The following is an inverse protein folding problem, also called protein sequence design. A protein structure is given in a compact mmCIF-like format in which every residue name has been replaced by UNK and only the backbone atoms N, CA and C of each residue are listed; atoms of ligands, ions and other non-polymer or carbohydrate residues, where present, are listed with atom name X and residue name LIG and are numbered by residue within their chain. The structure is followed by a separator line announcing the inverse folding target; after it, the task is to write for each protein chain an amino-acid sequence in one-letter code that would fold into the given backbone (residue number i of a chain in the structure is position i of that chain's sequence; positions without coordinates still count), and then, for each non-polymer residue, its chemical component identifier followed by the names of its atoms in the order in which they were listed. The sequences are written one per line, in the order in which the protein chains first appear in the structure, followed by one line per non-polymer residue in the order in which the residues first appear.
data_IF_623459196856
#
_entry.id   IF_623459196856
#
_cell.length_a   1.000
_cell.length_b   1.000
_cell.length_c   1.000
_cell.angle_alpha   90.00
_cell.angle_beta   90.00
_cell.angle_gamma   90.00
#
_symmetry.space_group_name_H-M   'P 1'
#
loop_
_entity.id
_entity.type
_entity.pdbx_description
1 polymer ?
#
# COMPACT_ATOMS: atom_id res chain seq x y z
N UNK A 1 -41.93 -28.45 -37.24
CA UNK A 1 -41.97 -27.36 -36.18
C UNK A 1 -40.67 -27.44 -35.46
N UNK A 2 -39.66 -26.69 -35.59
CA UNK A 2 -38.09 -26.72 -35.17
C UNK A 2 -38.03 -25.53 -34.55
N UNK A 3 -37.89 -25.56 -32.95
CA UNK A 3 -38.27 -24.75 -32.02
C UNK A 3 -36.72 -23.64 -31.82
N UNK A 4 -36.80 -22.71 -32.48
CA UNK A 4 -35.28 -21.89 -32.23
C UNK A 4 -35.17 -21.48 -30.95
N UNK A 5 -35.63 -22.13 -29.54
CA UNK A 5 -35.87 -21.06 -28.51
C UNK A 5 -34.54 -22.06 -27.81
N UNK A 6 -33.43 -22.37 -28.59
CA UNK A 6 -32.40 -23.11 -27.98
C UNK A 6 -31.38 -21.95 -28.07
N UNK A 7 -31.50 -21.17 -28.94
CA UNK A 7 -30.03 -20.46 -29.55
C UNK A 7 -30.04 -18.69 -29.07
N UNK A 8 -30.68 -18.69 -28.27
CA UNK A 8 -31.41 -17.13 -27.51
C UNK A 8 -30.41 -16.68 -26.11
N UNK A 9 -29.74 -18.49 -25.46
CA UNK A 9 -29.27 -18.27 -24.28
C UNK A 9 -27.74 -18.48 -23.62
N UNK A 10 -27.17 -17.98 -25.01
CA UNK A 10 -25.41 -18.20 -24.77
C UNK A 10 -24.66 -16.93 -25.18
N UNK A 11 -25.14 -15.59 -25.21
CA UNK A 11 -24.62 -14.63 -25.14
C UNK A 11 -24.60 -13.27 -24.06
N UNK A 12 -24.63 -13.78 -22.93
CA UNK A 12 -24.47 -13.14 -21.87
C UNK A 12 -23.30 -13.64 -21.08
N UNK A 13 -22.42 -13.76 -21.48
CA UNK A 13 -20.91 -13.52 -20.87
C UNK A 13 -20.55 -12.64 -20.82
N UNK A 14 -20.84 -11.56 -19.51
CA UNK A 14 -20.54 -10.11 -19.03
C UNK A 14 -18.97 -10.47 -18.73
N UNK A 15 -18.50 -10.08 -19.68
CA UNK A 15 -16.47 -9.87 -19.50
C UNK A 15 -16.68 -8.36 -18.29
N UNK A 16 -17.01 -8.94 -17.13
CA UNK A 16 -16.04 -8.10 -15.85
C UNK A 16 -14.52 -8.18 -16.05
N UNK A 17 -13.82 -6.98 -16.20
CA UNK A 17 -12.06 -6.59 -16.39
C UNK A 17 -12.64 -5.65 -15.12
N UNK A 18 -12.27 -6.56 -14.15
CA UNK A 18 -11.90 -6.18 -13.02
C UNK A 18 -11.06 -4.89 -13.21
N UNK A 19 -11.04 -3.85 -12.36
CA UNK A 19 -10.18 -3.22 -12.37
C UNK A 19 -8.34 -3.80 -11.55
N UNK A 20 -7.72 -3.12 -12.16
CA UNK A 20 -6.13 -4.07 -12.01
C UNK A 20 -6.22 -3.52 -10.46
N UNK A 21 -5.59 -4.16 -9.24
CA UNK A 21 -5.33 -3.63 -8.07
C UNK A 21 -3.99 -2.73 -8.05
N UNK A 22 -4.23 -1.39 -7.00
CA UNK A 22 -3.55 -0.02 -7.34
C UNK A 22 -2.12 -0.06 -6.07
N UNK A 23 -1.56 0.81 -6.09
CA UNK A 23 -0.41 0.82 -5.10
C UNK A 23 -1.46 1.69 -4.00
N UNK A 24 -1.03 0.70 -3.01
CA UNK A 24 -2.17 1.12 -1.56
C UNK A 24 -3.86 0.76 -1.54
N UNK A 25 -3.98 -0.53 -2.48
CA UNK A 25 -5.22 -1.07 -2.20
C UNK A 25 -5.18 -1.87 -1.25
N UNK A 26 -6.13 -2.66 -0.24
CA UNK A 26 -5.70 -3.47 0.89
C UNK A 26 -5.75 -5.35 -0.17
N UNK A 27 -4.96 -5.83 0.75
CA UNK A 27 -4.93 -6.72 0.23
C UNK A 27 -4.26 -7.92 1.73
N UNK A 28 -5.23 -9.55 1.46
CA UNK A 28 -4.52 -10.36 2.00
C UNK A 28 -3.26 -11.54 1.85
N UNK A 29 -3.06 -11.61 0.76
CA UNK A 29 -2.19 -12.07 -0.14
C UNK A 29 -1.64 -11.25 -1.39
N UNK A 30 -0.19 -12.01 -1.90
CA UNK A 30 0.25 -11.05 -3.27
C UNK A 30 -0.23 -11.34 -4.47
N UNK A 31 -1.06 -12.55 -4.62
CA UNK A 31 -2.21 -12.61 -5.77
C UNK A 31 -3.19 -11.74 -5.81
N UNK A 32 -3.80 -11.25 -4.39
CA UNK A 32 -4.66 -9.99 -4.69
C UNK A 32 -4.22 -8.97 -4.87
N UNK A 33 -3.21 -8.49 -5.45
CA UNK A 33 -2.42 -7.26 -6.01
C UNK A 33 -1.89 -7.71 -7.42
N UNK A 34 -1.22 -8.73 -7.47
CA UNK A 34 -0.86 -9.58 -8.99
C UNK A 34 -0.87 -10.84 -8.81
N UNK A 35 -1.29 -11.07 -10.01
CA UNK A 35 -1.42 -12.22 -10.82
C UNK A 35 0.06 -12.88 -11.27
N UNK A 36 0.95 -11.58 -11.84
CA UNK A 36 1.80 -11.69 -12.51
C UNK A 36 3.32 -11.40 -11.73
N UNK A 37 2.92 -11.38 -10.15
CA UNK A 37 3.94 -10.55 -9.24
C UNK A 37 4.59 -9.62 -9.37
N UNK A 38 4.12 -8.40 -10.45
CA UNK A 38 4.61 -7.08 -10.46
C UNK A 38 3.91 -6.61 -8.93
N UNK A 39 3.61 -6.63 -8.25
CA UNK A 39 3.33 -6.26 -6.82
C UNK A 39 2.94 -7.49 -5.41
N UNK A 40 3.50 -6.81 -4.58
CA UNK A 40 3.34 -7.90 -3.30
C UNK A 40 2.31 -7.20 -1.98
N UNK A 41 2.08 -7.76 -1.17
CA UNK A 41 1.17 -7.53 -0.31
C UNK A 41 1.85 -7.49 0.70
N UNK A 42 1.90 -6.15 1.19
CA UNK A 42 2.91 -5.82 2.46
C UNK A 42 1.77 -5.79 3.70
N UNK A 43 2.04 -6.96 4.51
CA UNK A 43 1.65 -7.20 5.51
C UNK A 43 1.97 -6.90 6.81
N UNK A 44 2.67 -6.07 6.64
CA UNK A 44 3.29 -5.48 7.98
C UNK A 44 2.65 -4.34 8.66
N UNK A 45 1.63 -3.68 7.71
CA UNK A 45 0.78 -2.93 7.68
C UNK A 45 -0.70 -3.87 8.38
N UNK A 46 -1.97 -3.31 9.18
CA UNK A 46 -3.00 -4.05 8.96
C UNK A 46 -3.71 -3.58 7.63
N UNK A 47 -4.68 -5.34 7.94
CA UNK A 47 -5.27 -5.12 6.01
C UNK A 47 -4.98 -5.29 5.80
N UNK A 48 -3.23 -5.54 4.88
CA UNK A 48 -2.07 -5.55 4.11
C UNK A 48 -2.26 -4.37 2.96
N UNK A 49 -1.09 -4.24 2.28
CA UNK A 49 -1.16 -3.10 1.36
C UNK A 49 -0.82 -3.48 0.16
N UNK A 50 -0.88 -3.38 -1.10
CA UNK A 50 -0.55 -3.70 -2.12
C UNK A 50 0.84 -2.26 -2.74
N UNK A 51 2.20 -2.98 -2.80
CA UNK A 51 3.38 -2.12 -3.08
C UNK A 51 3.74 -3.06 -3.94
N UNK A 52 4.92 -2.12 -4.16
CA UNK A 52 6.61 -2.71 -4.72
C UNK A 52 7.27 -2.63 -3.57
N UNK A 53 8.21 -3.54 -3.28
CA UNK A 53 9.27 -3.37 -2.57
C UNK A 53 10.49 -3.38 -3.16
N UNK A 54 11.82 -2.83 -2.61
CA UNK A 54 12.88 -2.18 -3.43
C UNK A 54 13.02 -1.02 -4.47
N UNK A 55 11.85 -0.26 -4.59
CA UNK A 55 12.02 0.53 -5.50
C UNK A 55 13.16 1.97 -5.36
N UNK A 56 13.67 2.33 -6.65
CA UNK A 56 14.43 3.28 -6.83
C UNK A 56 13.64 4.31 -6.83
N UNK A 57 14.23 5.71 -6.82
CA UNK A 57 13.76 7.13 -7.10
C UNK A 57 13.02 7.20 -8.49
N UNK A 58 11.73 7.29 -8.35
CA UNK A 58 10.80 8.19 -9.46
C UNK A 58 10.20 6.35 -10.16
N UNK A 59 10.39 5.93 -9.47
CA UNK A 59 10.06 3.94 -10.89
C UNK A 59 8.91 3.59 -10.12
N UNK A 60 8.54 3.86 -9.18
CA UNK A 60 6.55 3.83 -9.07
C UNK A 60 5.46 3.89 -9.75
N UNK A 61 4.86 3.05 -10.28
CA UNK A 61 3.68 3.17 -11.15
C UNK A 61 2.49 3.94 -10.47
N UNK A 62 1.47 4.05 -11.20
CA UNK A 62 0.23 4.59 -10.68
C UNK A 62 0.70 6.25 -9.59
N UNK A 63 1.05 6.89 -10.43
CA UNK A 63 1.49 8.20 -9.31
C UNK A 63 2.22 8.01 -8.06
N UNK A 64 2.20 6.73 -7.67
CA UNK A 64 2.67 6.08 -6.16
C UNK A 64 4.52 6.98 -5.89
N UNK A 65 4.54 6.95 -4.84
CA UNK A 65 5.88 7.59 -4.26
C UNK A 65 7.00 6.38 -3.81
N UNK A 66 8.31 6.85 -4.02
CA UNK A 66 9.21 5.08 -3.46
C UNK A 66 9.49 6.18 -2.46
N UNK A 67 9.50 5.28 -1.19
CA UNK A 67 9.93 5.74 0.45
C UNK A 67 10.65 4.52 0.79
N UNK A 68 11.88 5.58 1.48
CA UNK A 68 12.74 4.36 2.28
C UNK A 68 12.02 4.48 3.53
N UNK A 69 12.06 3.34 4.28
CA UNK A 69 11.76 3.01 5.67
C UNK A 69 13.58 2.52 6.51
N UNK A 70 13.69 3.18 7.54
CA UNK A 70 15.02 2.70 8.36
C UNK A 70 14.26 2.25 9.57
N UNK A 71 13.79 1.50 10.00
CA UNK A 71 14.02 0.92 11.27
C UNK A 71 14.82 0.33 12.11
N UNK A 72 14.69 0.50 13.26
CA UNK A 72 16.37 -0.11 14.23
C UNK A 72 15.90 -1.55 13.87
N UNK A 73 16.40 -2.49 13.77
CA UNK A 73 18.18 -2.26 13.71
C UNK A 73 18.39 -1.67 11.78
N UNK A 74 18.64 -0.96 11.82
CA UNK A 74 19.31 -0.76 10.77
C UNK A 74 19.44 -1.21 8.83
N UNK A 75 19.80 -2.39 9.54
CA UNK A 75 19.68 -3.24 8.94
C UNK A 75 18.52 -3.88 8.00
N UNK A 76 17.30 -3.26 8.52
CA UNK A 76 16.08 -3.88 8.18
C UNK A 76 15.76 -2.46 7.16
N UNK A 77 16.58 -1.41 6.75
CA UNK A 77 15.88 -0.46 6.03
C UNK A 77 15.50 -1.42 4.66
N UNK A 78 14.38 -1.22 3.95
CA UNK A 78 13.92 -1.36 3.04
C UNK A 78 12.81 -0.14 2.25
N UNK A 79 12.83 -0.10 0.72
CA UNK A 79 12.03 0.82 0.02
C UNK A 79 10.71 -0.23 -0.32
N UNK A 80 9.79 1.28 -0.30
CA UNK A 80 8.59 0.55 -0.74
C UNK A 80 7.88 1.98 -1.72
N UNK A 81 7.25 1.30 -2.47
CA UNK A 81 5.92 2.35 -3.19
C UNK A 81 4.66 2.36 -2.17
N UNK A 82 4.53 3.89 -1.90
CA UNK A 82 3.66 4.20 -1.46
C UNK A 82 2.51 5.05 -2.08
N UNK A 83 1.22 4.88 -1.74
CA UNK A 83 0.13 5.99 -2.51
C UNK A 83 0.45 7.13 -1.72
N UNK A 84 0.51 7.89 -2.38
CA UNK A 84 0.51 9.44 -2.31
C UNK A 84 -0.85 9.97 -1.52
N UNK A 85 -1.24 10.98 -0.94
CA UNK A 85 -1.89 11.49 -0.01
C UNK A 85 -2.03 12.69 0.06
N UNK A 86 -3.11 13.82 -0.12
CA UNK A 86 -3.23 14.80 0.40
C UNK A 86 -3.82 15.53 2.01
N UNK A 87 -5.04 14.65 2.00
CA UNK A 87 -5.63 14.33 3.28
C UNK A 87 -5.78 12.63 3.42
N UNK A 88 -6.58 12.36 4.87
CA UNK A 88 -6.60 11.16 5.35
C UNK A 88 -8.18 10.09 4.30
N UNK A 89 -9.04 10.90 3.84
CA UNK A 89 -9.84 10.78 3.25
C UNK A 89 -9.18 9.88 1.31
N UNK A 90 -8.34 10.04 1.23
CA UNK A 90 -7.24 9.55 0.00
C UNK A 90 -6.90 8.55 0.35
N UNK A 91 -7.17 8.10 1.97
CA UNK A 91 -6.58 6.42 2.34
C UNK A 91 -7.26 5.69 2.68
N UNK A 92 -7.47 5.07 3.00
CA UNK A 92 -8.06 3.80 3.49
C UNK A 92 -8.60 3.62 5.40
N UNK A 93 -8.93 4.92 5.43
CA UNK A 93 -9.23 5.20 6.91
C UNK A 93 -10.05 4.33 7.76
N UNK A 94 -10.78 3.63 7.61
CA UNK A 94 -11.84 2.40 7.74
C UNK A 94 -10.71 1.39 7.91
N UNK A 95 -9.73 0.77 7.63
CA UNK A 95 -9.26 0.00 7.94
C UNK A 95 -7.30 0.55 8.44
N UNK A 96 -7.60 1.85 8.97
CA UNK A 96 -6.92 2.48 9.31
C UNK A 96 -5.15 3.20 9.23
N UNK A 97 -5.71 3.25 8.26
CA UNK A 97 -4.67 3.97 7.02
C UNK A 97 -5.00 5.99 7.03
N UNK A 98 -3.76 6.40 7.38
CA UNK A 98 -4.16 7.75 7.68
C UNK A 98 -2.92 8.25 6.60
N UNK A 99 -3.56 9.92 6.24
CA UNK A 99 -2.11 10.53 5.62
C UNK A 99 -1.16 11.42 6.34
N UNK A 100 -0.21 10.72 6.77
CA UNK A 100 1.36 10.87 7.25
C UNK A 100 2.17 11.77 6.32
N UNK A 101 2.93 12.49 6.98
CA UNK A 101 4.30 13.27 6.11
C UNK A 101 5.25 12.56 6.75
N UNK A 102 6.28 12.45 5.31
CA UNK A 102 7.14 11.05 5.94
C UNK A 102 8.50 11.49 7.30
N UNK A 103 8.45 13.04 7.30
CA UNK A 103 9.39 13.88 8.40
C UNK A 103 8.12 13.61 9.86
N UNK A 104 7.09 12.67 10.10
CA UNK A 104 5.94 12.63 11.09
C UNK A 104 5.96 11.39 11.56
N UNK A 105 6.82 10.08 10.50
CA UNK A 105 6.56 8.62 10.52
C UNK A 105 7.50 8.02 11.53
N UNK A 106 7.57 8.19 12.97
CA UNK A 106 7.97 7.60 14.41
C UNK A 106 8.22 6.37 14.08
N UNK A 107 9.10 6.13 14.49
CA UNK A 107 9.25 4.15 15.71
C UNK A 107 8.58 4.54 16.62
N UNK A 108 7.62 3.29 16.86
CA UNK A 108 6.95 3.40 18.26
C UNK A 108 8.11 2.73 19.05
N UNK A 109 8.07 3.39 19.85
CA UNK A 109 9.80 2.81 21.10
C UNK A 109 9.81 2.01 21.37
N UNK A 110 11.23 1.74 21.12
CA UNK A 110 11.74 0.53 21.60
C UNK A 110 12.15 0.61 22.94
N UNK A 111 12.29 -0.24 23.80
CA UNK A 111 12.91 -1.07 25.01
C UNK A 111 14.18 0.32 25.17
N UNK A 112 13.74 1.70 25.55
CA UNK A 112 14.87 2.17 24.98
C UNK A 112 14.16 4.07 25.49
N UNK A 113 13.13 4.04 25.50
CA UNK A 113 12.61 5.59 25.81
C UNK A 113 13.05 6.90 25.25
N UNK A 114 13.06 7.33 24.02
CA UNK A 114 13.39 8.42 23.40
C UNK A 114 12.81 8.99 22.42
N UNK A 115 12.36 9.79 22.38
CA UNK A 115 11.70 10.98 21.08
C UNK A 115 11.90 9.87 19.85
N UNK A 116 10.98 9.36 19.38
CA UNK A 116 11.40 8.02 18.21
C UNK A 116 11.54 8.91 17.08
N UNK A 117 12.68 8.15 16.38
CA UNK A 117 13.61 8.93 15.39
C UNK A 117 12.31 8.52 14.37
N UNK A 118 12.74 9.63 13.13
CA UNK A 118 12.08 9.19 11.94
C UNK A 118 12.60 8.59 11.03
N UNK A 119 11.68 7.84 10.62
CA UNK A 119 12.16 6.28 10.16
C UNK A 119 11.45 6.18 8.35
N UNK A 120 10.88 7.39 8.07
CA UNK A 120 10.13 7.80 6.73
C UNK A 120 11.37 8.29 5.76
N UNK A 121 11.82 8.36 5.25
CA UNK A 121 11.91 9.67 3.89
C UNK A 121 11.60 9.26 2.47
N UNK A 122 11.09 10.04 1.80
CA UNK A 122 10.56 9.88 0.68
C UNK A 122 11.94 9.92 -0.51
N UNK A 123 12.22 8.85 -1.22
CA UNK A 123 13.38 9.05 -2.10
C UNK A 123 13.30 9.94 -3.60
N UNK A 124 11.75 10.09 -3.52
CA UNK A 124 11.93 10.74 -4.79
C UNK A 124 12.11 12.38 -5.22
N UNK A 125 12.93 12.66 -6.58
CA UNK A 125 13.39 13.88 -6.12
C UNK A 125 13.00 15.04 -6.69
N UNK A 126 11.90 14.99 -7.38
CA UNK A 126 11.08 16.25 -7.48
C UNK A 126 9.95 16.82 -6.59
N UNK A 127 9.73 15.77 -5.40
CA UNK A 127 8.64 16.06 -4.31
C UNK A 127 9.02 16.16 -3.13
N UNK A 128 9.04 17.47 -2.92
CA UNK A 128 9.24 18.02 -1.44
C UNK A 128 8.60 18.15 -0.36
N UNK A 129 8.44 16.89 0.09
CA UNK A 129 7.02 16.47 1.10
C UNK A 129 6.21 16.47 0.40
N UNK A 130 5.83 15.04 0.35
CA UNK A 130 4.48 14.41 -0.54
C UNK A 130 4.28 13.62 1.12
N UNK A 131 3.02 13.59 1.62
CA UNK A 131 2.05 12.66 2.50
C UNK A 131 1.81 11.39 2.08
N UNK A 132 1.56 10.45 2.98
CA UNK A 132 1.25 8.93 2.19
C UNK A 132 0.60 8.20 3.32
N UNK A 133 0.08 7.41 1.82
CA UNK A 133 -1.37 6.38 3.09
C UNK A 133 -0.15 5.54 3.46
N UNK A 134 -0.47 5.25 5.07
CA UNK A 134 0.30 4.73 5.88
C UNK A 134 -1.11 4.12 7.24
N UNK A 135 -0.36 2.78 7.86
CA UNK A 135 -1.52 2.33 8.92
C UNK A 135 -0.26 3.07 10.07
N UNK A 136 -1.03 3.76 11.07
CA UNK A 136 -0.51 3.86 12.21
C UNK A 136 -1.03 2.94 13.50
N UNK A 137 -0.11 1.74 13.54
CA UNK A 137 -0.54 0.86 14.36
C UNK A 137 -0.18 1.09 15.70
N UNK A 138 -1.24 2.04 16.43
CA UNK A 138 -0.99 2.02 17.96
C UNK A 138 -0.21 1.07 19.00
N UNK A 139 0.63 0.99 19.24
CA UNK A 139 1.43 -0.04 19.91
C UNK A 139 0.34 -0.77 21.31
N UNK A 140 -0.44 -0.03 21.76
CA UNK A 140 -1.42 -0.10 22.43
C UNK A 140 -2.52 -1.51 21.91
N UNK A 141 -2.85 -1.59 20.48
CA UNK A 141 -3.07 -3.25 19.96
C UNK A 141 -2.68 -3.51 19.14
N UNK A 142 -1.12 -3.85 19.46
CA UNK A 142 -0.43 -4.78 18.15
C UNK A 142 -0.87 -5.99 18.69
N UNK A 143 -1.86 -6.80 18.08
CA UNK A 143 -1.68 -8.36 18.68
C UNK A 143 -3.07 -8.68 20.13
N UNK A 144 -4.11 -8.22 19.52
CA UNK A 144 -5.45 -8.29 20.28
C UNK A 144 -6.28 -9.12 19.02
#
# INVERSE_FOLDING_TARGET
MRSPLRLLLLVFAVISVGCAPQIGDGCNNSFDCSINGDRQCDLSQPSGACTIFGCDADTCPDDAVCVRFRPEPSRLTFTACMKPCETDASCRVSEDFICLAANEVLATEGPGGGEGDVIAEIVDEERGERSFCISVVDPANYGR
#
